data_IF_462320470228
#
_entry.id   IF_462320470228
#
_cell.length_a   1.000
_cell.length_b   1.000
_cell.length_c   1.000
_cell.angle_alpha   90.00
_cell.angle_beta   90.00
_cell.angle_gamma   90.00
#
_symmetry.space_group_name_H-M   'P 1'
#
loop_
_entity.id
_entity.type
_entity.pdbx_description
1 polymer ?
#
# COMPACT_ATOMS: atom_id res chain seq x y z
N UNK A 1 19.42 15.32 58.99
CA UNK A 1 18.85 16.60 58.07
C UNK A 1 18.68 15.83 56.53
N UNK A 2 17.49 15.96 56.22
CA UNK A 2 17.46 15.36 54.88
C UNK A 2 17.49 16.32 53.50
N UNK A 3 18.12 16.26 52.95
CA UNK A 3 18.25 16.50 51.23
C UNK A 3 17.60 15.74 50.51
N UNK A 4 16.22 15.69 49.78
CA UNK A 4 15.45 14.74 48.84
C UNK A 4 16.03 15.27 47.76
N UNK A 5 16.17 14.84 46.66
CA UNK A 5 16.51 15.00 45.54
C UNK A 5 15.14 14.50 44.82
N UNK A 6 15.12 15.20 43.40
CA UNK A 6 13.60 16.00 43.59
C UNK A 6 12.88 14.48 42.11
N UNK A 7 11.53 14.36 42.13
CA UNK A 7 10.81 13.62 41.75
C UNK A 7 10.97 13.74 39.99
N UNK A 8 11.66 13.95 39.09
CA UNK A 8 12.10 14.57 37.67
C UNK A 8 13.18 13.96 36.83
N UNK A 9 13.46 12.58 37.29
CA UNK A 9 14.84 12.22 36.44
C UNK A 9 14.21 10.73 35.77
N UNK A 10 12.72 10.67 36.58
CA UNK A 10 12.48 8.70 36.47
C UNK A 10 11.68 9.02 34.84
N UNK A 11 11.83 10.03 33.78
CA UNK A 11 10.34 10.02 32.81
C UNK A 11 11.58 9.75 32.04
N UNK A 12 12.51 9.73 31.80
CA UNK A 12 13.24 9.12 30.78
C UNK A 12 14.12 7.40 30.39
N UNK A 13 13.76 6.23 31.31
CA UNK A 13 14.48 5.62 31.13
C UNK A 13 13.20 4.45 30.40
N UNK A 14 12.22 4.64 30.31
CA UNK A 14 10.78 3.69 29.87
C UNK A 14 10.56 3.10 28.79
N UNK A 15 11.22 4.39 27.02
CA UNK A 15 11.08 4.23 25.73
C UNK A 15 12.03 3.44 24.87
N UNK A 16 13.41 2.94 26.14
CA UNK A 16 14.25 2.15 25.60
C UNK A 16 14.44 0.61 25.39
N UNK A 17 13.38 -0.07 26.17
CA UNK A 17 13.11 -1.07 26.48
C UNK A 17 11.82 -2.03 25.91
N UNK A 18 11.09 -0.66 25.31
CA UNK A 18 10.03 -1.24 24.23
C UNK A 18 10.64 -2.03 23.13
N UNK A 19 11.87 -2.09 23.15
CA UNK A 19 11.96 -2.26 21.41
C UNK A 19 12.94 -3.32 21.37
N UNK A 20 12.77 -4.12 22.43
CA UNK A 20 13.84 -5.73 22.50
C UNK A 20 13.13 -6.71 23.33
N UNK A 21 11.07 -6.95 22.98
CA UNK A 21 10.49 -7.37 23.70
C UNK A 21 9.55 -8.26 22.94
N UNK A 22 9.92 -8.26 21.94
CA UNK A 22 8.86 -9.34 21.15
C UNK A 22 9.56 -10.45 20.08
N UNK A 23 10.11 -11.01 20.76
CA UNK A 23 10.77 -12.31 19.95
C UNK A 23 10.34 -13.44 21.38
N UNK A 24 9.61 -14.37 21.56
CA UNK A 24 9.35 -15.49 22.18
C UNK A 24 7.99 -15.94 22.65
N UNK A 25 7.03 -16.21 21.93
CA UNK A 25 5.93 -17.22 21.81
C UNK A 25 5.66 -18.16 20.69
N UNK A 26 6.46 -18.97 20.86
CA UNK A 26 6.37 -20.42 19.69
C UNK A 26 5.55 -21.28 21.21
N UNK A 27 3.97 -21.66 20.51
CA UNK A 27 3.45 -23.93 21.05
C UNK A 27 2.78 -23.61 21.82
N UNK A 28 1.90 -24.77 21.38
CA UNK A 28 0.41 -25.22 22.03
C UNK A 28 -0.71 -24.43 21.72
N UNK A 29 -1.91 -24.92 20.65
CA UNK A 29 -2.24 -26.25 20.32
C UNK A 29 -3.45 -26.64 20.91
N UNK A 30 -4.36 -26.51 20.62
CA UNK A 30 -5.51 -27.73 20.69
C UNK A 30 -6.19 -27.97 21.87
N UNK A 31 -7.69 -27.89 21.56
CA UNK A 31 -9.21 -28.96 22.14
C UNK A 31 -9.72 -27.92 22.70
N UNK A 32 -11.02 -27.55 21.95
CA UNK A 32 -12.05 -28.72 21.49
C UNK A 32 -12.95 -28.59 23.18
N UNK A 33 -14.51 -28.74 22.58
CA UNK A 33 -16.11 -28.80 22.95
C UNK A 33 -16.48 -27.73 23.62
N UNK A 34 -17.86 -27.41 23.54
CA UNK A 34 -19.13 -27.43 22.52
C UNK A 34 -20.39 -27.26 23.60
N UNK A 35 -21.25 -26.95 23.33
CA UNK A 35 -22.56 -26.82 23.45
C UNK A 35 -22.84 -25.66 24.64
N UNK A 36 -24.33 -25.11 24.12
CA UNK A 36 -25.61 -25.06 24.85
C UNK A 36 -26.55 -24.29 24.60
N UNK A 37 -27.35 -25.17 24.36
CA UNK A 37 -28.76 -24.87 23.28
C UNK A 37 -29.46 -24.38 24.00
N UNK A 38 -30.47 -23.12 23.55
CA UNK A 38 -31.85 -22.52 24.12
C UNK A 38 -33.11 -22.14 23.33
N UNK A 39 -34.05 -22.72 22.91
CA UNK A 39 -35.13 -21.73 22.59
C UNK A 39 -35.93 -21.02 21.86
N UNK A 40 -36.55 -21.15 21.13
CA UNK A 40 -37.22 -20.22 20.03
C UNK A 40 -38.53 -19.84 20.76
N UNK A 41 -38.61 -18.77 20.17
CA UNK A 41 -39.97 -18.14 20.16
C UNK A 41 -40.64 -17.38 18.76
N UNK A 42 -41.68 -18.47 18.17
CA UNK A 42 -42.37 -17.86 17.65
C UNK A 42 -43.34 -16.31 17.75
N UNK A 43 -43.74 -15.39 16.93
CA UNK A 43 -44.87 -14.85 16.94
C UNK A 43 -45.07 -13.88 15.55
N UNK A 44 -45.68 -14.83 14.99
CA UNK A 44 -46.75 -13.86 14.53
C UNK A 44 -46.66 -12.43 13.39
N UNK A 45 -46.76 -12.50 12.19
CA UNK A 45 -47.25 -11.60 11.02
C UNK A 45 -47.96 -10.73 11.32
N UNK A 46 -47.71 -8.88 11.15
CA UNK A 46 -48.95 -8.18 10.47
C UNK A 46 -48.57 -7.55 9.90
N UNK A 47 -49.14 -7.74 8.17
CA UNK A 47 -48.26 -7.36 7.32
C UNK A 47 -49.46 -5.66 6.83
N UNK A 48 -48.44 -4.90 6.02
CA UNK A 48 -49.17 -3.52 5.28
C UNK A 48 -48.07 -3.20 4.50
N UNK A 49 -48.44 -2.99 2.97
CA UNK A 49 -48.50 -3.65 1.80
C UNK A 49 -47.26 -2.18 1.32
N UNK A 50 -46.28 -2.54 0.49
CA UNK A 50 -45.78 -2.26 -0.60
C UNK A 50 -45.42 -3.06 -1.58
N UNK A 51 -46.08 -4.12 -2.05
CA UNK A 51 -45.58 -5.02 -3.31
C UNK A 51 -44.94 -4.48 -4.51
N UNK A 52 -43.80 -3.75 -4.45
CA UNK A 52 -42.91 -3.78 -5.42
C UNK A 52 -42.80 -5.65 -6.06
N UNK A 53 -42.93 -5.63 -7.56
CA UNK A 53 -43.06 -7.04 -7.63
C UNK A 53 -42.07 -7.52 -6.79
N UNK A 54 -42.15 -8.73 -7.00
CA UNK A 54 -41.16 -9.97 -6.40
C UNK A 54 -39.85 -9.67 -7.73
N UNK A 55 -40.09 -9.74 -9.17
CA UNK A 55 -38.84 -9.65 -10.08
C UNK A 55 -38.33 -7.97 -9.71
N UNK A 56 -39.09 -6.55 -9.31
CA UNK A 56 -38.50 -5.85 -8.83
C UNK A 56 -37.39 -5.56 -7.71
N UNK A 57 -37.35 -6.25 -6.75
CA UNK A 57 -36.57 -6.73 -5.79
C UNK A 57 -35.35 -7.89 -5.66
N UNK A 58 -36.02 -8.47 -6.71
CA UNK A 58 -34.77 -9.67 -7.11
C UNK A 58 -33.93 -8.79 -7.98
N UNK A 59 -34.58 -8.19 -9.03
CA UNK A 59 -34.01 -7.21 -9.89
C UNK A 59 -32.83 -6.23 -8.93
N UNK A 60 -33.54 -5.40 -7.74
CA UNK A 60 -32.11 -4.91 -7.60
C UNK A 60 -31.33 -5.05 -6.41
N UNK A 61 -31.63 -6.44 -6.13
CA UNK A 61 -30.93 -7.36 -5.44
C UNK A 61 -29.63 -7.93 -6.30
N UNK A 62 -30.26 -8.04 -7.51
CA UNK A 62 -29.29 -8.80 -8.43
C UNK A 62 -28.06 -7.42 -8.76
N UNK A 63 -28.86 -5.97 -9.31
CA UNK A 63 -28.20 -5.31 -9.64
C UNK A 63 -27.02 -4.62 -8.41
N UNK A 64 -27.97 -4.95 -7.00
CA UNK A 64 -27.32 -3.95 -5.75
C UNK A 64 -25.73 -5.45 -5.61
N UNK A 65 -25.97 -7.03 -6.09
CA UNK A 65 -25.20 -8.23 -5.97
C UNK A 65 -24.30 -7.58 -6.94
N UNK A 66 -24.34 -7.20 -8.30
CA UNK A 66 -23.85 -6.43 -9.88
C UNK A 66 -23.06 -5.78 -9.44
N UNK A 67 -23.86 -4.56 -8.50
CA UNK A 67 -22.63 -3.34 -8.03
C UNK A 67 -21.91 -3.86 -7.37
N UNK A 68 -21.50 -5.02 -6.61
CA UNK A 68 -21.20 -5.84 -5.07
C UNK A 68 -20.09 -6.04 -6.09
N UNK A 69 -20.33 -6.70 -6.99
CA UNK A 69 -19.40 -7.52 -7.87
C UNK A 69 -18.56 -6.75 -8.49
N UNK A 70 -17.56 -6.04 -8.00
CA UNK A 70 -16.55 -5.81 -9.50
C UNK A 70 -15.51 -6.57 -9.19
N UNK A 71 -15.81 -7.67 -8.88
CA UNK A 71 -14.91 -8.95 -8.96
C UNK A 71 -14.75 -8.98 -11.04
N UNK A 72 -13.60 -8.85 -11.32
CA UNK A 72 -13.23 -9.31 -12.87
C UNK A 72 -13.52 -10.26 -13.27
N UNK A 73 -14.66 -10.51 -13.56
CA UNK A 73 -14.74 -12.18 -14.38
C UNK A 73 -13.66 -13.04 -14.63
N UNK A 74 -13.44 -13.61 -14.62
CA UNK A 74 -12.65 -15.09 -14.53
C UNK A 74 -12.18 -15.42 -15.84
N UNK A 75 -13.01 -15.36 -17.26
CA UNK A 75 -12.21 -14.68 -18.39
C UNK A 75 -12.36 -13.35 -19.13
N UNK A 76 -12.03 -12.61 -18.78
CA UNK A 76 -11.54 -11.39 -19.52
C UNK A 76 -10.42 -10.97 -19.06
N UNK A 77 -9.44 -11.05 -20.06
CA UNK A 77 -7.99 -9.85 -19.97
C UNK A 77 -7.58 -8.93 -19.33
N UNK A 78 -6.96 -9.36 -17.91
CA UNK A 78 -6.16 -8.48 -17.58
C UNK A 78 -5.56 -7.33 -17.98
N UNK A 79 -6.36 -6.26 -17.42
CA UNK A 79 -5.02 -4.91 -17.44
C UNK A 79 -4.08 -5.12 -16.39
N UNK A 80 -3.04 -5.61 -16.22
CA UNK A 80 -2.14 -5.93 -15.02
C UNK A 80 -1.62 -4.73 -14.75
N UNK A 81 -1.83 -3.55 -14.65
CA UNK A 81 -1.52 -2.71 -13.82
C UNK A 81 -2.81 -1.21 -14.14
N UNK A 82 -3.94 -1.43 -14.64
CA UNK A 82 -4.61 -0.56 -14.67
C UNK A 82 -5.82 -1.40 -13.50
N UNK A 83 -6.03 -2.69 -13.52
CA UNK A 83 -6.99 -3.31 -12.42
C UNK A 83 -6.19 -3.63 -10.95
N UNK A 84 -5.12 -2.88 -10.65
CA UNK A 84 -5.02 -2.82 -9.14
C UNK A 84 -6.02 -1.21 -8.51
N UNK A 85 -5.93 -0.18 -9.58
CA UNK A 85 -6.33 1.31 -9.30
C UNK A 85 -7.77 1.22 -8.83
N UNK A 86 -8.72 0.62 -9.83
CA UNK A 86 -10.24 0.35 -9.25
C UNK A 86 -10.88 -0.05 -7.90
N UNK A 87 -12.20 -0.63 -8.13
CA UNK A 87 -12.24 -1.22 -6.91
C UNK A 87 -12.69 -2.79 -7.18
N UNK A 88 -11.54 -3.40 -8.09
CA UNK A 88 -11.04 -4.41 -7.77
C UNK A 88 -10.98 -5.55 -6.62
N UNK A 89 -11.70 -6.44 -6.44
CA UNK A 89 -11.11 -7.78 -5.08
C UNK A 89 -10.30 -7.77 -5.34
N UNK A 90 -8.99 -7.83 -4.64
CA UNK A 90 -7.60 -7.13 -4.89
C UNK A 90 -7.03 -9.19 -4.07
N UNK A 91 -7.76 -10.34 -3.65
CA UNK A 91 -7.40 -11.28 -3.31
C UNK A 91 -7.48 -12.31 -4.56
N UNK A 92 -9.27 -12.07 -5.24
CA UNK A 92 -9.40 -12.81 -6.54
C UNK A 92 -8.49 -12.18 -7.83
N UNK A 93 -7.98 -10.97 -7.89
CA UNK A 93 -7.20 -10.45 -8.69
C UNK A 93 -5.38 -11.18 -8.25
N UNK A 94 -4.79 -10.89 -7.27
CA UNK A 94 -4.04 -12.20 -7.12
C UNK A 94 -3.95 -13.59 -7.13
N UNK A 95 -4.93 -13.90 -6.60
CA UNK A 95 -4.72 -15.20 -6.94
C UNK A 95 -4.69 -15.32 -8.97
N UNK A 96 -5.36 -14.87 -9.80
CA UNK A 96 -5.19 -14.40 -11.00
C UNK A 96 -3.79 -13.99 -11.79
N UNK A 97 -2.98 -13.54 -10.76
CA UNK A 97 -1.82 -12.30 -11.37
C UNK A 97 -0.97 -13.82 -10.86
N UNK A 98 -1.36 -14.45 -9.88
CA UNK A 98 -0.13 -15.70 -9.16
C UNK A 98 -0.19 -16.76 -10.74
N UNK A 99 -1.45 -17.33 -11.19
CA UNK A 99 -1.23 -17.89 -12.20
C UNK A 99 -0.64 -17.49 -13.53
N UNK A 100 -0.47 -16.30 -13.56
CA UNK A 100 0.20 -16.07 -14.93
C UNK A 100 1.88 -15.39 -14.75
N UNK A 101 2.04 -15.14 -13.50
CA UNK A 101 3.71 -15.60 -12.90
C UNK A 101 3.78 -16.46 -12.90
N UNK A 102 3.46 -17.58 -12.71
CA UNK A 102 3.55 -19.13 -12.71
C UNK A 102 4.10 -18.82 -13.79
N UNK A 103 2.88 -18.87 -15.17
CA UNK A 103 3.33 -19.13 -16.36
C UNK A 103 4.76 -17.89 -16.85
N UNK A 104 5.41 -17.55 -16.41
CA UNK A 104 6.26 -16.62 -16.84
C UNK A 104 6.32 -15.28 -16.71
N UNK A 105 4.92 -14.92 -16.18
CA UNK A 105 4.83 -13.31 -16.55
C UNK A 105 5.44 -12.48 -15.57
N UNK A 106 6.78 -11.82 -15.55
CA UNK A 106 7.17 -10.94 -15.09
C UNK A 106 6.63 -10.02 -14.51
N UNK A 107 5.33 -9.01 -14.82
CA UNK A 107 5.03 -8.48 -14.71
C UNK A 107 3.66 -8.87 -13.93
N UNK A 108 3.48 -9.82 -13.71
CA UNK A 108 2.22 -10.58 -13.11
C UNK A 108 2.68 -10.28 -11.67
N UNK A 109 4.20 -11.26 -11.71
CA UNK A 109 4.65 -11.18 -10.14
C UNK A 109 5.16 -10.00 -9.69
N UNK A 110 5.59 -8.85 -10.40
CA UNK A 110 5.44 -7.79 -9.74
C UNK A 110 4.20 -7.15 -9.24
N UNK A 111 3.08 -7.32 -9.86
CA UNK A 111 1.35 -6.80 -9.39
C UNK A 111 1.45 -7.77 -8.24
N UNK A 112 1.91 -9.04 -8.39
CA UNK A 112 1.65 -9.67 -6.88
C UNK A 112 2.36 -9.21 -5.37
N UNK A 113 3.68 -8.74 -5.76
CA UNK A 113 4.46 -8.34 -4.35
C UNK A 113 3.46 -7.14 -4.45
N UNK A 114 3.01 -6.47 -5.27
CA UNK A 114 1.87 -4.75 -4.86
C UNK A 114 0.80 -4.99 -4.06
N UNK A 115 0.15 -6.16 -4.41
CA UNK A 115 -1.13 -6.60 -3.66
C UNK A 115 -0.87 -6.74 -2.65
N UNK A 116 0.57 -7.85 -2.43
CA UNK A 116 0.49 -8.32 -0.88
C UNK A 116 1.08 -7.10 0.08
N UNK A 117 1.88 -5.70 -0.22
CA UNK A 117 2.12 -4.87 0.21
C UNK A 117 1.15 -3.87 0.70
N UNK A 118 0.06 -3.44 -0.30
CA UNK A 118 -1.18 -2.68 0.09
C UNK A 118 -1.91 -3.62 1.10
N UNK A 119 -2.05 -4.71 1.07
CA UNK A 119 -3.17 -5.74 1.94
C UNK A 119 -2.12 -5.71 3.30
N UNK A 120 -0.90 -6.31 2.96
CA UNK A 120 -0.58 -6.88 4.13
C UNK A 120 -1.05 -6.36 5.61
N UNK A 121 -0.75 -5.32 6.18
CA UNK A 121 -1.70 -4.70 6.99
C UNK A 121 -3.02 -4.92 7.89
N UNK A 122 -4.03 -5.12 6.93
CA UNK A 122 -5.28 -6.15 6.52
C UNK A 122 -5.10 -7.26 7.40
N UNK A 123 -4.28 -8.15 6.44
CA UNK A 123 -3.96 -9.48 6.17
C UNK A 123 -3.85 -10.02 7.22
N UNK A 124 -2.58 -9.81 8.68
CA UNK A 124 -2.25 -9.67 9.71
C UNK A 124 -3.19 -9.82 10.57
N UNK A 125 -4.60 -9.17 10.91
CA UNK A 125 -5.70 -9.02 11.78
C UNK A 125 -6.72 -8.59 11.22
N UNK A 126 -7.01 -8.99 10.14
CA UNK A 126 -8.66 -8.94 9.79
C UNK A 126 -10.00 -7.85 10.86
N UNK A 127 -9.82 -8.82 11.89
CA UNK A 127 -10.58 -8.48 12.96
C UNK A 127 -10.03 -7.44 14.07
N UNK A 128 -8.83 -7.21 14.20
CA UNK A 128 -8.55 -5.70 14.81
C UNK A 128 -8.45 -4.52 14.13
N UNK A 129 -7.79 -4.73 12.62
CA UNK A 129 -8.25 -3.97 11.37
C UNK A 129 -9.88 -3.15 11.61
N UNK A 130 -10.37 -4.09 12.11
CA UNK A 130 -11.83 -3.61 12.00
C UNK A 130 -12.50 -2.97 13.54
N UNK A 131 -11.81 -3.36 14.00
CA UNK A 131 -11.90 -2.76 15.66
C UNK A 131 -10.90 -1.65 15.83
N UNK A 132 -10.51 -1.22 15.16
CA UNK A 132 -9.13 -0.26 15.54
C UNK A 132 -9.74 1.11 14.79
N UNK A 133 -10.51 0.96 13.18
CA UNK A 133 -11.75 1.38 12.80
C UNK A 133 -13.16 2.18 13.32
N UNK A 134 -13.63 1.17 14.52
CA UNK A 134 -14.80 1.49 15.38
C UNK A 134 -13.94 2.44 16.20
N UNK A 135 -12.52 2.13 16.92
CA UNK A 135 -11.80 3.33 17.96
C UNK A 135 -12.17 4.66 17.38
N UNK A 136 -11.36 4.26 16.11
CA UNK A 136 -10.99 6.06 14.86
C UNK A 136 -11.96 6.62 15.10
N UNK A 137 -13.42 6.07 14.79
CA UNK A 137 -14.64 6.32 14.49
C UNK A 137 -15.32 7.10 16.00
N UNK A 138 -14.95 5.71 17.18
CA UNK A 138 -15.88 6.79 18.13
C UNK A 138 -14.80 7.29 19.23
N UNK A 139 -13.28 7.94 18.65
CA UNK A 139 -13.06 9.02 19.27
C UNK A 139 -13.57 10.22 18.42
N UNK A 140 -14.51 10.10 17.56
CA UNK A 140 -15.31 11.43 16.95
C UNK A 140 -14.11 12.71 16.30
N UNK A 141 -12.63 12.35 16.22
CA UNK A 141 -12.28 13.24 15.69
C UNK A 141 -12.41 13.82 14.33
N UNK A 142 -12.49 15.23 13.70
CA UNK A 142 -12.81 15.18 11.65
C UNK A 142 -11.80 14.49 11.49
N UNK A 143 -10.58 14.57 11.67
CA UNK A 143 -9.45 14.29 11.05
C UNK A 143 -9.50 12.87 10.49
N UNK A 144 -10.31 11.90 11.04
CA UNK A 144 -10.17 10.49 11.88
C UNK A 144 -10.56 9.86 10.34
N UNK A 145 -11.89 10.48 9.40
CA UNK A 145 -13.25 10.30 8.60
C UNK A 145 -12.39 9.82 7.66
N UNK A 146 -11.44 10.37 7.08
CA UNK A 146 -11.14 9.86 5.45
C UNK A 146 -9.97 9.05 6.15
N UNK A 147 -9.19 8.80 7.06
CA UNK A 147 -8.28 7.78 7.18
C UNK A 147 -9.54 6.15 7.45
N UNK A 148 -10.92 6.53 8.21
CA UNK A 148 -11.46 5.10 8.31
C UNK A 148 -11.93 4.82 7.05
N UNK A 149 -12.32 6.19 6.00
CA UNK A 149 -13.02 5.42 4.83
C UNK A 149 -11.82 4.96 4.09
N UNK A 150 -10.28 5.20 4.00
CA UNK A 150 -9.28 4.39 3.07
C UNK A 150 -8.99 3.36 3.66
N UNK A 151 -9.07 2.77 4.88
CA UNK A 151 -8.89 2.24 5.94
C UNK A 151 -10.11 0.82 5.28
N UNK A 152 -11.25 1.45 5.53
CA UNK A 152 -12.37 0.68 4.47
C UNK A 152 -12.19 0.19 3.44
N UNK A 153 -11.90 1.31 2.72
CA UNK A 153 -11.73 0.92 1.18
C UNK A 153 -10.48 -0.19 1.09
N UNK A 154 -9.13 -0.39 1.65
CA UNK A 154 -8.05 -1.64 1.95
C UNK A 154 -9.49 -2.80 2.31
N UNK A 155 -10.00 -2.99 3.57
CA UNK A 155 -10.52 -3.66 4.04
C UNK A 155 -11.37 -4.60 3.14
N UNK A 156 -12.67 -3.53 2.48
CA UNK A 156 -13.22 -4.03 0.97
C UNK A 156 -12.96 -5.09 0.24
N UNK A 157 -11.35 -4.37 -0.37
CA UNK A 157 -10.78 -4.55 -1.05
C UNK A 157 -9.79 -5.71 -0.99
N UNK A 158 -9.56 -6.07 0.58
CA UNK A 158 -8.57 -7.09 1.04
C UNK A 158 -9.31 -8.11 1.49
N UNK A 159 -11.08 -8.35 1.86
CA UNK A 159 -11.64 -9.10 2.37
C UNK A 159 -10.87 -10.47 2.52
N UNK A 160 -10.29 -11.64 1.04
CA UNK A 160 -10.35 -12.68 0.97
C UNK A 160 -9.06 -12.96 1.41
N UNK A 161 -7.79 -12.33 2.55
CA UNK A 161 -6.98 -12.29 2.53
C UNK A 161 -7.14 -12.56 4.60
N UNK A 162 -6.50 -13.51 4.96
CA UNK A 162 -6.44 -14.33 6.05
C UNK A 162 -4.87 -14.13 6.74
N UNK A 163 -4.59 -13.93 8.10
CA UNK A 163 -3.61 -14.36 8.57
C UNK A 163 -2.49 -15.38 8.43
N UNK A 164 -3.45 -16.40 7.77
CA UNK A 164 -3.00 -17.84 7.86
C UNK A 164 -1.64 -17.62 6.19
N UNK A 165 -2.44 -16.79 5.39
CA UNK A 165 -1.99 -16.56 3.89
C UNK A 165 -0.40 -15.86 4.28
N UNK A 166 0.42 -15.06 5.27
CA UNK A 166 1.25 -14.93 5.53
C UNK A 166 2.26 -14.35 4.80
N UNK A 167 0.87 -12.32 4.73
CA UNK A 167 1.55 -11.21 3.57
C UNK A 167 2.63 -10.18 4.34
N UNK A 168 3.52 -11.08 4.73
CA UNK A 168 4.62 -10.56 5.60
C UNK A 168 5.68 -10.35 4.66
N UNK A 169 6.53 -9.14 5.47
CA UNK A 169 8.05 -8.55 4.38
C UNK A 169 8.34 -9.84 4.04
N UNK A 170 8.71 -10.93 4.18
CA UNK A 170 9.28 -11.94 3.33
C UNK A 170 8.93 -12.58 2.45
N UNK A 171 7.42 -12.63 2.54
CA UNK A 171 6.50 -13.00 1.22
C UNK A 171 6.68 -12.14 0.42
N UNK A 172 6.60 -10.74 0.51
CA UNK A 172 6.68 -9.58 -0.51
C UNK A 172 8.24 -9.71 -1.36
N UNK A 173 9.25 -9.88 -0.66
CA UNK A 173 10.65 -9.98 -0.96
C UNK A 173 10.71 -11.17 -2.08
N UNK A 174 10.39 -12.26 -1.25
CA UNK A 174 10.46 -13.28 -1.76
C UNK A 174 9.80 -12.93 -3.98
N UNK A 175 8.21 -12.14 -3.69
CA UNK A 175 7.68 -11.97 -5.20
C UNK A 175 8.51 -10.88 -5.84
N UNK A 176 9.19 -10.30 -5.02
CA UNK A 176 10.22 -9.01 -6.00
C UNK A 176 11.47 -9.75 -6.67
N UNK A 177 11.83 -10.67 -6.06
CA UNK A 177 12.95 -11.36 -6.13
C UNK A 177 13.22 -12.24 -7.35
N UNK A 178 11.61 -12.68 -7.19
CA UNK A 178 10.99 -14.13 -8.42
C UNK A 178 10.83 -12.78 -9.16
N UNK A 179 10.00 -11.67 -9.42
CA UNK A 179 9.72 -10.57 -10.40
C UNK A 179 11.08 -9.99 -11.51
N UNK A 180 11.71 -9.73 -10.29
CA UNK A 180 12.98 -9.25 -10.57
C UNK A 180 13.85 -10.30 -11.46
N UNK A 181 13.97 -11.63 -11.36
CA UNK A 181 14.79 -12.50 -12.07
C UNK A 181 13.99 -12.84 -13.07
N UNK A 182 12.94 -12.64 -13.35
CA UNK A 182 12.03 -12.99 -14.40
C UNK A 182 12.60 -11.57 -15.46
N UNK A 183 12.96 -10.37 -14.75
CA UNK A 183 13.12 -9.28 -15.75
C UNK A 183 12.33 -8.14 -15.92
N UNK A 184 12.11 -8.20 -14.37
CA UNK A 184 10.82 -7.06 -13.90
C UNK A 184 11.89 -5.79 -13.54
N UNK A 185 11.96 -4.94 -14.50
CA UNK A 185 12.72 -3.98 -13.80
C UNK A 185 12.25 -2.77 -12.59
N UNK A 186 10.66 -2.79 -12.37
CA UNK A 186 9.68 -1.85 -11.47
C UNK A 186 10.54 -3.07 -9.75
N UNK A 187 10.65 -4.52 -9.93
CA UNK A 187 10.63 -5.10 -8.61
C UNK A 187 12.00 -5.24 -8.19
N UNK A 188 13.14 -4.91 -9.09
CA UNK A 188 14.70 -5.24 -9.43
C UNK A 188 14.96 -3.19 -8.83
N UNK A 189 13.99 -2.24 -8.85
CA UNK A 189 14.03 -1.53 -8.16
C UNK A 189 13.83 -1.32 -7.24
N UNK A 190 12.28 -2.18 -6.74
CA UNK A 190 11.70 -1.93 -5.17
C UNK A 190 12.69 -2.70 -4.46
N UNK A 191 13.46 -4.11 -4.69
CA UNK A 191 14.62 -4.55 -4.16
C UNK A 191 15.47 -3.36 -3.63
N UNK A 192 16.22 -2.88 -4.59
CA UNK A 192 17.07 -1.71 -4.09
C UNK A 192 16.92 -0.93 -3.29
N UNK A 193 15.61 -0.23 -3.75
CA UNK A 193 15.03 0.85 -2.77
C UNK A 193 14.79 0.17 -1.43
N UNK A 194 14.23 -1.15 -0.99
CA UNK A 194 14.24 -2.41 -0.09
C UNK A 194 15.66 -2.55 1.18
N UNK A 195 16.53 -1.59 0.45
CA UNK A 195 18.19 -2.41 0.96
C UNK A 195 18.41 -3.72 0.53
N UNK A 196 18.11 -4.27 -0.60
CA UNK A 196 18.10 -5.52 -0.71
C UNK A 196 18.47 -5.72 -2.52
N UNK A 197 19.33 -4.94 -2.95
CA UNK A 197 20.01 -4.87 -4.40
C UNK A 197 20.14 -6.41 -4.85
N UNK A 198 19.38 -7.09 -6.30
CA UNK A 198 20.77 -8.38 -6.16
C UNK A 198 21.76 -8.34 -6.82
N UNK A 199 22.31 -7.53 -6.64
CA UNK A 199 23.42 -7.11 -6.23
C UNK A 199 24.17 -5.97 -5.47
N UNK A 200 25.45 -6.20 -4.99
CA UNK A 200 25.75 -4.74 -3.93
C UNK A 200 27.06 -4.42 -4.22
N UNK A 201 27.20 -3.39 -5.42
CA UNK A 201 28.07 -3.20 -6.41
C UNK A 201 28.02 -1.55 -6.95
N UNK A 202 28.81 -0.55 -6.57
CA UNK A 202 28.38 0.30 -7.23
C UNK A 202 28.12 0.88 -8.37
N UNK A 203 28.85 -0.18 -9.22
CA UNK A 203 28.50 -0.21 -10.93
C UNK A 203 26.66 -0.27 -11.22
N UNK A 204 26.55 -1.79 -9.95
CA UNK A 204 25.35 -2.48 -10.55
C UNK A 204 24.11 -1.20 -9.78
N UNK A 205 24.96 -0.18 -8.61
CA UNK A 205 23.62 0.32 -8.50
C UNK A 205 23.09 2.13 -9.46
N UNK A 206 24.52 2.18 -10.00
CA UNK A 206 24.83 3.09 -11.39
C UNK A 206 23.72 2.64 -11.87
N UNK A 207 23.97 1.85 -13.12
CA UNK A 207 23.57 0.98 -13.96
C UNK A 207 21.91 0.80 -13.80
N UNK A 208 21.47 0.32 -12.40
CA UNK A 208 20.14 0.30 -11.82
C UNK A 208 19.74 1.79 -12.28
N UNK A 209 20.21 2.52 -11.75
CA UNK A 209 19.02 3.64 -11.84
C UNK A 209 18.97 4.17 -13.19
N UNK A 210 20.21 4.47 -14.02
CA UNK A 210 20.11 4.99 -15.06
C UNK A 210 19.27 3.77 -16.47
N UNK A 211 19.43 2.54 -15.99
CA UNK A 211 17.89 1.90 -16.56
C UNK A 211 16.84 2.17 -16.66
N UNK A 212 16.27 2.58 -15.22
CA UNK A 212 15.24 3.05 -14.50
C UNK A 212 14.57 4.19 -15.42
N UNK A 213 15.93 4.96 -15.28
CA UNK A 213 15.59 6.09 -16.01
C UNK A 213 15.50 6.09 -17.87
N UNK A 214 16.26 5.42 -18.41
CA UNK A 214 16.25 5.15 -19.63
C UNK A 214 14.79 4.29 -20.36
N UNK A 215 14.42 3.30 -19.02
CA UNK A 215 12.98 2.68 -19.52
C UNK A 215 11.65 3.07 -19.53
N UNK A 216 11.47 4.83 -18.90
CA UNK A 216 10.59 5.40 -18.79
C UNK A 216 9.12 4.57 -18.28
N UNK A 217 9.40 3.76 -17.20
CA UNK A 217 8.60 2.84 -16.96
C UNK A 217 8.07 3.84 -15.43
N UNK A 218 6.45 4.13 -15.54
CA UNK A 218 6.06 4.90 -14.48
C UNK A 218 6.43 3.63 -12.94
N UNK A 219 6.20 2.39 -13.46
CA UNK A 219 6.41 1.41 -12.12
C UNK A 219 7.76 1.59 -11.49
N UNK A 220 8.29 1.33 -12.50
CA UNK A 220 10.29 1.62 -11.73
C UNK A 220 10.28 2.79 -11.09
N UNK A 221 10.18 4.32 -11.59
CA UNK A 221 10.28 5.58 -11.05
C UNK A 221 9.44 5.57 -10.02
N UNK A 222 8.34 4.69 -9.41
CA UNK A 222 8.26 4.61 -7.97
C UNK A 222 8.37 3.78 -7.48
N UNK A 223 9.06 2.39 -8.00
CA UNK A 223 9.31 1.39 -6.97
C UNK A 223 11.14 2.14 -6.50
N UNK A 224 11.17 2.71 -7.12
CA UNK A 224 13.06 3.16 -6.64
C UNK A 224 13.30 4.64 -6.08
N UNK A 225 11.65 4.92 -5.84
CA UNK A 225 11.86 6.37 -5.06
C UNK A 225 12.50 6.74 -3.80
N UNK A 226 12.24 5.80 -2.92
CA UNK A 226 12.97 5.85 -1.81
C UNK A 226 14.47 5.38 -1.71
N UNK A 227 14.90 4.96 -2.83
CA UNK A 227 16.33 4.82 -2.45
C UNK A 227 16.85 6.01 -2.92
N UNK A 228 16.17 7.19 -3.99
CA UNK A 228 17.07 7.94 -4.12
C UNK A 228 16.79 9.28 -3.28
N UNK A 229 16.01 8.90 -2.12
CA UNK A 229 16.02 10.26 -1.04
C UNK A 229 17.40 10.18 -0.17
N UNK A 230 16.92 10.46 0.72
CA UNK A 230 17.91 10.99 1.76
C UNK A 230 19.25 9.49 1.81
N UNK A 231 18.64 8.37 2.21
CA UNK A 231 19.38 7.11 1.90
C UNK A 231 20.55 6.82 1.26
N UNK A 232 20.36 7.79 0.03
CA UNK A 232 21.15 7.64 -1.36
C UNK A 232 22.27 8.79 -0.69
N UNK A 233 22.42 10.00 0.07
CA UNK A 233 23.55 10.52 0.33
C UNK A 233 24.74 10.46 0.70
N UNK A 234 25.42 10.59 0.03
CA UNK A 234 27.27 10.34 0.17
C UNK A 234 27.51 9.17 -0.42
N UNK A 235 26.57 8.43 -1.41
CA UNK A 235 26.42 7.27 -2.02
C UNK A 235 26.85 7.85 -3.49
N UNK A 236 28.16 7.57 -3.53
CA UNK A 236 29.54 7.79 -4.66
C UNK A 236 29.23 7.23 -5.86
N UNK A 237 28.66 5.85 -6.05
CA UNK A 237 27.77 5.29 -7.11
C UNK A 237 26.91 6.40 -7.73
N UNK A 238 26.03 6.90 -6.72
CA UNK A 238 25.01 8.22 -7.21
C UNK A 238 25.09 9.42 -7.35
N UNK A 239 26.60 10.09 -7.42
CA UNK A 239 26.91 11.27 -7.60
C UNK A 239 26.18 12.02 -8.77
N UNK A 240 25.87 12.71 -9.35
CA UNK A 240 25.74 13.49 -10.25
C UNK A 240 24.03 13.12 -10.72
N UNK A 241 23.23 12.49 -10.10
CA UNK A 241 21.74 11.93 -10.51
C UNK A 241 20.87 12.56 -9.45
N UNK A 242 20.03 12.25 -9.73
CA UNK A 242 18.78 13.32 -8.83
C UNK A 242 18.71 12.07 -7.62
N UNK A 243 19.57 12.38 -6.82
CA UNK A 243 19.44 11.32 -5.62
C UNK A 243 20.13 12.14 -4.34
N UNK A 244 19.84 11.40 -3.02
CA UNK A 244 20.72 11.81 -2.06
C UNK A 244 20.03 13.33 -1.26
N UNK A 245 19.12 14.02 -1.80
CA UNK A 245 18.68 15.23 -1.11
C UNK A 245 17.17 14.94 -0.83
N UNK A 246 16.63 16.08 -0.02
CA UNK A 246 15.38 15.87 0.63
C UNK A 246 14.18 15.50 -0.38
N UNK A 247 14.49 16.58 -1.35
CA UNK A 247 13.69 16.11 -2.56
C UNK A 247 13.58 15.23 -3.46
N UNK A 248 14.60 14.37 -3.79
CA UNK A 248 15.10 13.44 -4.65
C UNK A 248 13.67 12.36 -4.65
N UNK A 249 13.49 11.45 -3.69
CA UNK A 249 12.46 10.83 -3.50
C UNK A 249 11.12 11.68 -3.95
N UNK A 250 10.50 12.21 -3.69
CA UNK A 250 9.77 12.78 -3.99
C UNK A 250 9.57 13.59 -5.62
N UNK A 251 10.29 13.60 -6.29
CA UNK A 251 11.44 14.10 -7.77
C UNK A 251 10.81 13.19 -8.24
N UNK A 252 11.41 11.60 -7.79
CA UNK A 252 11.24 10.54 -8.45
C UNK A 252 10.02 10.05 -8.42
N UNK A 253 8.83 10.04 -7.20
CA UNK A 253 7.43 9.80 -7.48
C UNK A 253 6.33 10.68 -8.22
N UNK A 254 6.84 11.90 -8.55
CA UNK A 254 6.38 13.24 -9.02
C UNK A 254 6.65 12.79 -10.36
N UNK A 255 7.69 12.27 -10.91
CA UNK A 255 8.01 12.01 -12.51
C UNK A 255 7.42 10.64 -12.81
N UNK A 256 7.20 9.88 -12.11
CA UNK A 256 6.36 8.37 -11.91
C UNK A 256 4.73 8.90 -12.10
N UNK A 257 4.00 9.48 -11.82
CA UNK A 257 3.09 10.70 -12.23
C UNK A 257 2.88 10.79 -13.42
N UNK A 258 4.08 11.66 -14.07
CA UNK A 258 3.77 12.45 -14.97
C UNK A 258 4.22 11.79 -16.00
N UNK A 259 4.86 10.31 -15.84
CA UNK A 259 4.93 8.85 -17.22
C UNK A 259 3.73 8.33 -16.99
N UNK A 260 2.68 8.99 -15.96
CA UNK A 260 1.08 8.16 -16.56
C UNK A 260 1.34 6.85 -15.10
N UNK A 261 1.65 7.38 -14.45
CA UNK A 261 1.05 6.15 -12.79
C UNK A 261 -0.15 6.99 -12.08
N UNK A 262 -0.92 6.26 -11.85
CA UNK A 262 -2.15 6.54 -10.98
C UNK A 262 -2.10 7.36 -10.44
N UNK A 263 -2.14 8.34 -9.85
CA UNK A 263 -1.06 8.93 -8.78
C UNK A 263 -3.03 10.44 -8.41
N UNK A 264 -4.26 9.97 -8.90
CA UNK A 264 -5.17 10.52 -8.48
C UNK A 264 -5.55 10.35 -7.32
N UNK A 265 -6.78 11.17 -6.50
CA UNK A 265 -7.56 10.67 -5.33
C UNK A 265 -7.95 9.63 -5.09
N UNK A 266 -8.32 9.09 -6.48
CA UNK A 266 -8.60 7.27 -5.68
C UNK A 266 -7.43 7.04 -6.43
N UNK A 267 -6.42 6.74 -6.33
CA UNK A 267 -5.07 5.52 -6.62
C UNK A 267 -5.00 4.99 -5.81
N UNK A 268 -4.29 3.81 -5.82
CA UNK A 268 -3.77 2.55 -4.83
C UNK A 268 -2.87 4.05 -3.99
N UNK A 269 -1.95 4.61 -4.34
CA UNK A 269 -0.86 5.57 -4.08
C UNK A 269 -1.51 6.62 -2.56
N UNK A 270 -2.39 7.43 -3.11
CA UNK A 270 -3.10 8.47 -2.07
C UNK A 270 -4.35 7.30 -1.04
N UNK A 271 -4.54 6.27 -1.52
CA UNK A 271 -5.18 5.27 -0.32
C UNK A 271 -4.22 4.70 0.71
N UNK A 272 -3.06 4.28 0.05
CA UNK A 272 -2.34 3.68 0.55
C UNK A 272 -1.47 4.91 1.68
N UNK A 273 -0.99 5.86 1.36
CA UNK A 273 -0.49 6.95 2.33
C UNK A 273 -1.25 7.67 3.17
N UNK A 274 -2.83 7.49 3.27
CA UNK A 274 -3.64 7.61 3.94
C UNK A 274 -4.01 5.94 5.15
N UNK A 275 -4.29 4.93 4.68
CA UNK A 275 -4.73 4.07 5.24
C UNK A 275 -3.77 3.29 6.38
N UNK A 276 -2.14 3.07 5.37
CA UNK A 276 -1.33 2.66 5.85
C UNK A 276 -0.29 3.69 6.50
N UNK A 277 -0.66 4.36 6.08
CA UNK A 277 1.05 5.87 6.49
C UNK A 277 0.19 7.04 7.40
N UNK A 278 -1.16 6.77 7.88
CA UNK A 278 -2.08 7.93 8.55
C UNK A 278 -2.14 9.37 8.23
N UNK A 279 -1.49 9.02 6.61
CA UNK A 279 -1.09 10.84 6.07
C UNK A 279 -1.91 10.56 4.95
N UNK A 280 -3.11 11.81 5.37
CA UNK A 280 -4.56 11.90 4.53
C UNK A 280 -4.78 13.19 4.09
N UNK A 281 -5.27 13.34 2.78
CA UNK A 281 -5.06 14.42 2.09
C UNK A 281 -6.19 15.14 2.86
N UNK A 282 -6.33 16.32 3.01
CA UNK A 282 -7.74 17.03 3.73
C UNK A 282 -8.65 17.37 2.60
N UNK A 283 -8.24 17.22 1.22
CA UNK A 283 -9.17 18.03 0.10
C UNK A 283 -9.42 16.52 -0.36
N UNK A 284 -10.63 16.01 -0.98
CA UNK A 284 -10.72 14.53 -1.34
C UNK A 284 -10.77 14.34 -3.01
N UNK A 285 -10.50 16.08 -3.79
CA UNK A 285 -10.12 15.79 -5.10
C UNK A 285 -8.65 16.04 -5.37
N UNK A 286 -8.03 16.01 -4.37
CA UNK A 286 -6.69 16.36 -4.37
C UNK A 286 -5.57 15.06 -4.91
N UNK A 287 -4.92 15.18 -6.02
CA UNK A 287 -3.90 14.09 -6.54
C UNK A 287 -2.49 14.27 -5.80
N UNK A 288 -1.64 13.47 -5.72
CA UNK A 288 -0.99 13.12 -5.16
C UNK A 288 0.37 14.43 -5.49
N UNK A 289 0.73 15.01 -6.72
CA UNK A 289 1.23 16.13 -7.19
C UNK A 289 0.65 17.28 -5.94
N UNK A 290 -0.10 17.75 -6.40
CA UNK A 290 -1.28 18.95 -5.28
C UNK A 290 -1.00 18.61 -4.11
N UNK A 291 -0.80 17.09 -3.75
CA UNK A 291 -1.03 16.94 -2.30
C UNK A 291 0.44 17.15 -1.58
N UNK A 292 1.49 16.87 -2.34
CA UNK A 292 3.28 17.11 -2.16
C UNK A 292 3.73 18.38 -2.39
N UNK A 293 2.92 19.33 -2.95
CA UNK A 293 3.30 20.41 -3.15
C UNK A 293 2.41 21.11 -2.02
N UNK A 294 1.32 21.43 -1.38
CA UNK A 294 0.50 21.83 -0.19
C UNK A 294 1.23 21.39 0.87
N UNK A 295 1.49 20.05 1.02
CA UNK A 295 1.94 19.24 2.43
C UNK A 295 3.22 19.37 2.37
N UNK A 296 4.32 19.25 1.38
CA UNK A 296 5.95 19.05 1.74
C UNK A 296 7.35 20.00 0.96
N UNK A 297 6.71 21.03 0.82
CA UNK A 297 7.36 21.65 -0.65
C UNK A 297 7.19 22.87 0.01
N UNK A 298 7.79 23.69 0.16
CA UNK A 298 8.05 25.54 0.61
C UNK A 298 7.93 25.76 -0.61
N UNK A 299 7.28 27.25 -0.92
CA UNK A 299 6.90 28.14 -1.99
C UNK A 299 8.88 27.97 -2.67
N UNK A 300 9.77 28.09 -1.76
CA UNK A 300 10.93 28.35 -2.55
C UNK A 300 11.47 27.07 -2.91
N UNK A 301 11.53 25.95 -2.57
CA UNK A 301 11.26 24.09 -2.74
C UNK A 301 10.98 24.01 -4.17
N UNK A 302 9.52 24.56 -4.10
CA UNK A 302 9.11 24.17 -5.64
C UNK A 302 9.78 24.41 -6.59
N UNK A 303 10.53 25.53 -7.20
CA UNK A 303 11.55 25.93 -8.24
C UNK A 303 12.82 24.48 -8.29
N UNK A 304 13.21 24.39 -6.92
CA UNK A 304 13.93 23.34 -7.20
C UNK A 304 13.44 21.49 -7.29
N UNK A 305 12.15 21.32 -7.05
CA UNK A 305 11.45 20.43 -7.05
C UNK A 305 11.00 19.85 -8.67
N UNK A 306 10.48 21.12 -9.40
CA UNK A 306 10.19 21.52 -10.60
C UNK A 306 11.73 21.12 -11.41
N UNK A 307 13.02 21.48 -10.86
CA UNK A 307 13.99 21.38 -11.84
C UNK A 307 14.57 20.20 -11.44
N UNK A 308 14.41 19.58 -10.65
CA UNK A 308 14.54 17.96 -10.84
C UNK A 308 13.92 16.61 -11.26
N UNK A 309 12.53 16.97 -11.13
CA UNK A 309 11.61 16.42 -11.91
C UNK A 309 11.63 16.44 -13.78
N UNK A 310 11.73 17.70 -13.76
CA UNK A 310 12.39 18.12 -15.07
C UNK A 310 13.77 17.33 -16.09
N UNK A 311 14.84 17.34 -14.76
CA UNK A 311 16.33 16.67 -14.97
C UNK A 311 15.40 15.46 -15.32
N UNK A 312 15.06 14.43 -14.78
CA UNK A 312 14.52 12.81 -14.65
C UNK A 312 13.88 12.78 -15.89
N UNK A 313 12.69 13.82 -16.55
CA UNK A 313 12.06 13.38 -17.21
C UNK A 313 12.72 13.87 -19.01
N UNK A 314 13.79 15.04 -18.82
CA UNK A 314 14.05 15.46 -20.10
C UNK A 314 15.73 14.69 -20.41
N UNK A 315 16.04 14.68 -19.52
CA UNK A 315 17.29 13.82 -19.87
C UNK A 315 17.49 12.38 -20.42
N UNK A 316 16.18 11.73 -21.23
CA UNK A 316 15.91 11.05 -22.03
C UNK A 316 15.73 11.52 -23.62
N UNK A 317 15.71 12.54 -23.52
CA UNK A 317 15.31 13.68 -24.65
C UNK A 317 16.53 13.77 -25.68
N UNK A 318 18.04 12.99 -24.94
CA UNK A 318 19.27 13.60 -25.59
C UNK A 318 20.05 12.12 -25.85
N UNK A 319 19.36 10.68 -25.92
CA UNK A 319 20.26 9.74 -26.55
C UNK A 319 20.09 9.47 -28.09
#
# INVERSE_FOLDING_TARGET
MALAPTLKTWLLVVPALALLGVVGYRAGGRALQADHASAAVSELQVGTGSAAPLQAQQLARQLLASERSTAVPSGLPLDIRADIEGDTDLFAYAQRLRLQAANGNAEAGWMVSRVYDYCAIYAMDPGGYQLDNNVLTGLGMNASSPMVQARERVARRCAGFVSSDGLGRSLIVTQRVLAARAGNLAAEAALFADGQPLKDTPEYRRGLVERVMDSRDPEAYMAISTAMGQRASGDGALQGLVAGDQFSELAWRLAACELGMACGPDSVLMNNFCANGGICSQDGGQDFATFVYDAAVSRQGAGKMKTLVEQLIKRSDRS
#
